data_IF_731582275991
#
_entry.id   IF_731582275991
#
_cell.length_a   1.000
_cell.length_b   1.000
_cell.length_c   1.000
_cell.angle_alpha   90.00
_cell.angle_beta   90.00
_cell.angle_gamma   90.00
#
_symmetry.space_group_name_H-M   'P 1'
#
loop_
_entity.id
_entity.type
_entity.pdbx_description
1 polymer ?
#
# COMPACT_ATOMS: atom_id res chain seq x y z
N UNK A 1 20.59 -0.72 -22.75
CA UNK A 1 19.69 -1.39 -22.53
C UNK A 1 19.14 -2.87 -22.67
N UNK A 2 18.30 -3.24 -21.51
CA UNK A 2 17.79 -4.82 -22.18
C UNK A 2 16.41 -4.48 -22.50
N UNK A 3 16.02 -5.17 -23.79
CA UNK A 3 14.87 -5.14 -24.77
C UNK A 3 13.96 -5.36 -23.15
N UNK A 4 12.65 -5.15 -23.67
CA UNK A 4 11.42 -5.01 -23.08
C UNK A 4 10.26 -5.70 -24.17
N UNK A 5 9.45 -6.94 -23.46
CA UNK A 5 8.97 -7.85 -24.36
C UNK A 5 7.63 -7.76 -23.87
N UNK A 6 7.15 -6.87 -22.80
CA UNK A 6 5.59 -6.70 -22.53
C UNK A 6 5.68 -5.99 -21.49
N UNK A 7 4.28 -4.84 -21.33
CA UNK A 7 4.35 -4.06 -20.36
C UNK A 7 4.50 -5.02 -18.75
N UNK A 8 3.91 -6.28 -18.80
CA UNK A 8 4.20 -7.08 -17.26
C UNK A 8 5.42 -7.30 -16.99
N UNK A 9 6.16 -7.29 -18.47
CA UNK A 9 8.00 -7.63 -18.51
C UNK A 9 8.68 -6.26 -17.52
N UNK A 10 8.19 -5.17 -18.05
CA UNK A 10 8.73 -3.73 -17.44
C UNK A 10 8.27 -3.84 -15.84
N UNK A 11 7.07 -4.10 -15.85
CA UNK A 11 6.56 -3.96 -13.91
C UNK A 11 7.32 -4.68 -13.45
N UNK A 12 7.45 -6.35 -13.85
CA UNK A 12 8.27 -6.97 -12.88
C UNK A 12 9.69 -6.95 -12.49
N UNK A 13 10.36 -6.48 -13.67
CA UNK A 13 12.09 -5.97 -13.85
C UNK A 13 12.12 -4.48 -12.53
N UNK A 14 10.65 -3.79 -12.74
CA UNK A 14 10.94 -2.71 -11.16
C UNK A 14 10.66 -2.83 -10.56
N UNK A 15 10.04 -3.84 -10.26
CA UNK A 15 9.91 -4.43 -8.81
C UNK A 15 10.84 -5.40 -8.23
N UNK A 16 11.45 -6.35 -8.91
CA UNK A 16 12.70 -7.45 -8.62
C UNK A 16 13.72 -6.49 -8.39
N UNK A 17 14.04 -6.02 -9.53
CA UNK A 17 15.56 -5.28 -9.48
C UNK A 17 15.81 -3.99 -9.17
N UNK A 18 14.86 -3.10 -8.54
CA UNK A 18 14.63 -2.14 -8.12
C UNK A 18 14.39 -1.55 -6.50
N UNK A 19 14.73 -0.60 -5.61
CA UNK A 19 13.96 -0.10 -4.60
C UNK A 19 12.84 0.81 -4.57
N UNK A 20 12.17 1.08 -3.86
CA UNK A 20 11.13 1.77 -4.22
C UNK A 20 12.39 3.47 -3.75
N UNK A 21 11.80 4.21 -4.81
CA UNK A 21 12.43 5.63 -4.62
C UNK A 21 13.82 5.34 -5.57
N UNK A 22 14.15 4.20 -5.98
CA UNK A 22 15.18 4.36 -7.51
C UNK A 22 14.82 5.23 -8.36
N UNK A 23 15.92 5.81 -8.60
CA UNK A 23 15.72 6.63 -10.00
C UNK A 23 16.06 6.10 -11.00
N UNK A 24 15.52 5.00 -12.05
CA UNK A 24 15.28 4.36 -13.46
C UNK A 24 15.43 5.25 -15.02
N UNK A 25 16.31 5.01 -15.25
CA UNK A 25 16.16 5.54 -16.45
C UNK A 25 15.93 4.41 -17.76
N UNK A 26 14.88 4.74 -18.59
CA UNK A 26 14.19 3.99 -19.62
C UNK A 26 14.59 5.12 -21.24
N UNK A 27 14.92 3.71 -21.80
CA UNK A 27 14.71 4.23 -23.36
C UNK A 27 13.22 4.04 -23.83
N UNK A 28 12.53 5.39 -23.97
CA UNK A 28 11.10 5.12 -25.08
C UNK A 28 11.08 5.57 -26.46
N UNK A 29 10.47 4.07 -27.38
CA UNK A 29 10.05 5.00 -28.37
C UNK A 29 8.98 5.73 -28.82
N UNK A 30 8.84 6.97 -29.39
CA UNK A 30 7.58 7.76 -29.30
C UNK A 30 7.05 7.71 -30.70
N UNK A 31 7.45 6.57 -31.31
CA UNK A 31 6.85 6.71 -32.85
C UNK A 31 7.85 7.46 -34.03
N UNK A 32 9.06 8.65 -33.83
CA UNK A 32 9.93 9.14 -34.45
C UNK A 32 11.31 9.11 -34.09
N UNK A 33 11.67 9.21 -32.75
CA UNK A 33 12.57 8.42 -31.75
C UNK A 33 12.63 8.11 -30.75
N UNK A 34 13.88 7.15 -30.39
CA UNK A 34 14.27 6.68 -29.19
C UNK A 34 14.28 8.14 -27.88
N UNK A 35 13.66 8.19 -27.21
CA UNK A 35 13.71 9.11 -25.97
C UNK A 35 14.26 8.74 -25.24
N UNK A 36 15.36 9.47 -23.88
CA UNK A 36 15.30 8.70 -22.83
C UNK A 36 14.89 9.31 -21.71
N UNK A 37 14.44 8.71 -21.08
CA UNK A 37 13.46 9.37 -19.88
C UNK A 37 13.83 9.16 -18.21
N UNK A 38 14.09 9.65 -17.67
CA UNK A 38 14.74 9.28 -16.17
C UNK A 38 13.33 9.31 -15.58
N UNK A 39 12.19 8.05 -14.43
CA UNK A 39 11.52 7.82 -14.27
C UNK A 39 11.88 7.55 -11.87
N UNK A 40 11.39 8.72 -11.31
CA UNK A 40 11.25 8.07 -10.19
C UNK A 40 10.69 7.17 -9.54
N UNK A 41 11.23 6.01 -9.39
CA UNK A 41 9.91 5.06 -8.27
C UNK A 41 9.57 5.75 -6.77
N UNK A 42 8.27 5.22 -7.17
CA UNK A 42 7.12 5.74 -5.66
C UNK A 42 7.96 5.22 -4.02
N UNK A 43 8.34 6.56 -3.32
CA UNK A 43 8.30 5.72 -2.31
C UNK A 43 7.52 6.37 -1.12
N UNK A 44 6.45 5.20 -0.20
CA UNK A 44 6.10 5.66 0.46
C UNK A 44 6.21 6.26 1.86
N UNK A 45 7.85 6.19 2.00
CA UNK A 45 8.19 6.38 3.38
C UNK A 45 8.79 5.76 4.19
N UNK A 46 9.31 5.48 5.40
CA UNK A 46 9.06 4.94 6.17
C UNK A 46 8.39 5.25 7.54
N UNK A 47 7.57 4.01 7.24
CA UNK A 47 6.37 4.08 8.19
C UNK A 47 6.40 3.06 9.34
N UNK A 48 6.20 3.17 10.92
CA UNK A 48 5.94 1.96 11.55
C UNK A 48 4.95 1.23 11.14
N UNK A 49 5.81 0.02 10.98
CA UNK A 49 4.77 -1.25 10.09
C UNK A 49 4.41 -2.12 11.04
N UNK A 50 4.71 -2.20 12.56
CA UNK A 50 4.35 -2.93 13.63
C UNK A 50 4.89 -2.71 14.67
N UNK A 51 4.04 -2.90 15.71
CA UNK A 51 4.09 -2.55 17.08
C UNK A 51 3.49 -3.56 17.94
N UNK A 52 3.90 -3.80 18.65
CA UNK A 52 3.04 -5.28 19.46
C UNK A 52 3.62 -5.53 21.41
N UNK A 53 2.63 -5.12 21.79
CA UNK A 53 2.57 -5.27 23.27
C UNK A 53 1.79 -6.63 23.95
N UNK A 54 1.98 -7.70 23.70
CA UNK A 54 1.46 -9.26 24.00
C UNK A 54 0.01 -8.78 23.78
N UNK A 55 -0.61 -9.57 24.79
CA UNK A 55 -1.75 -9.62 24.05
C UNK A 55 -3.14 -7.99 24.21
N UNK A 56 -2.11 -7.06 24.52
CA UNK A 56 -2.85 -5.40 25.56
C UNK A 56 -2.96 -4.76 23.86
N UNK A 57 -2.16 -4.85 23.00
CA UNK A 57 -2.09 -3.95 22.12
C UNK A 57 -1.47 -4.04 20.90
N UNK A 58 -2.01 -3.96 19.33
CA UNK A 58 -1.04 -4.26 18.17
C UNK A 58 -1.27 -3.51 17.55
N UNK A 59 -0.74 -2.91 16.80
CA UNK A 59 -0.62 -1.81 15.82
C UNK A 59 0.15 -2.58 14.38
N UNK A 60 -0.56 -2.80 13.20
CA UNK A 60 0.09 -2.94 11.72
C UNK A 60 -0.27 -1.79 10.75
N UNK A 61 0.77 -1.53 9.80
CA UNK A 61 0.23 -0.45 8.78
C UNK A 61 1.03 -0.87 7.33
N UNK A 62 0.90 -0.94 6.45
CA UNK A 62 1.45 -1.42 5.38
C UNK A 62 1.16 -0.64 4.08
N UNK A 63 1.97 0.12 3.82
CA UNK A 63 1.91 0.93 2.73
C UNK A 63 1.83 0.47 1.03
N UNK A 64 1.80 -0.98 1.09
CA UNK A 64 2.05 -1.59 -0.23
C UNK A 64 0.00 -1.47 -0.34
N UNK A 65 -0.52 -1.65 0.85
CA UNK A 65 -1.96 -2.09 0.36
C UNK A 65 -2.68 -0.48 1.12
N UNK A 66 -2.19 0.52 1.68
CA UNK A 66 -2.69 1.39 2.47
C UNK A 66 -3.38 1.21 3.82
N UNK A 67 -3.04 0.24 4.25
CA UNK A 67 -3.80 -0.53 5.17
C UNK A 67 -3.04 -0.10 6.53
N UNK A 68 -4.07 -0.08 7.66
CA UNK A 68 -3.87 -0.10 9.10
C UNK A 68 -4.90 -0.81 9.82
N UNK A 69 -4.54 -1.60 10.68
CA UNK A 69 -4.81 -1.97 12.05
C UNK A 69 -4.58 -2.16 12.88
N UNK A 70 -5.57 -1.89 14.11
CA UNK A 70 -5.19 -1.64 15.33
C UNK A 70 -5.99 -2.95 16.43
N UNK A 71 -5.42 -3.91 17.50
CA UNK A 71 -6.37 -4.32 18.31
C UNK A 71 -6.19 -4.00 19.42
N UNK A 72 -6.65 -3.58 20.43
CA UNK A 72 -7.11 -3.43 22.01
C UNK A 72 -7.57 -4.13 22.36
N UNK A 73 -6.64 -5.05 23.04
CA UNK A 73 -6.55 -6.05 24.00
C UNK A 73 -7.48 -7.27 23.73
N UNK A 74 -6.39 -8.34 22.78
CA UNK A 74 -6.61 -9.53 22.29
C UNK A 74 -6.50 -10.70 22.84
N UNK A 75 -7.85 -11.03 23.57
CA UNK A 75 -8.03 -12.46 23.91
C UNK A 75 -8.53 -13.43 23.36
N UNK A 76 -8.34 -14.50 23.88
CA UNK A 76 -8.62 -15.89 22.83
C UNK A 76 -9.58 -16.39 22.01
N UNK A 77 -10.72 -15.59 22.44
CA UNK A 77 -12.20 -15.47 21.94
C UNK A 77 -12.86 -14.43 21.30
N UNK A 78 -12.45 -13.31 22.02
CA UNK A 78 -12.51 -11.91 21.27
C UNK A 78 -11.59 -10.84 21.40
N UNK A 79 -11.35 -9.95 21.07
CA UNK A 79 -11.05 -8.62 21.15
C UNK A 79 -11.77 -7.32 21.41
N UNK A 80 -11.37 -6.39 22.28
CA UNK A 80 -12.22 -5.56 23.08
C UNK A 80 -13.03 -4.52 22.05
N UNK A 81 -11.29 -4.14 21.84
CA UNK A 81 -11.77 -3.63 20.34
C UNK A 81 -10.92 -3.79 19.16
N UNK A 82 -11.28 -3.84 18.00
CA UNK A 82 -10.31 -3.79 16.64
C UNK A 82 -10.82 -2.24 15.47
N UNK A 83 -9.77 -2.08 15.25
CA UNK A 83 -9.81 -1.00 13.53
C UNK A 83 -9.32 -1.27 12.84
N UNK A 84 -9.64 -1.18 11.66
CA UNK A 84 -9.03 -1.68 10.28
C UNK A 84 -9.29 -0.32 9.46
N UNK A 85 -8.04 0.13 8.52
CA UNK A 85 -8.42 0.89 8.03
C UNK A 85 -7.63 0.01 6.33
N UNK A 86 -8.15 0.17 4.97
CA UNK A 86 -7.83 -0.44 4.04
C UNK A 86 -8.17 0.99 2.79
N UNK A 87 -6.82 1.60 2.43
CA UNK A 87 -7.62 2.72 1.28
C UNK A 87 -7.94 3.60 2.36
N UNK A 88 -8.97 4.38 1.81
CA UNK A 88 -10.46 5.38 2.44
C UNK A 88 -11.09 4.17 3.49
N UNK A 89 -11.00 3.14 3.12
CA UNK A 89 -12.73 2.44 3.71
C UNK A 89 -12.01 2.12 5.60
N UNK A 90 -12.83 2.32 6.16
CA UNK A 90 -12.54 2.03 7.48
C UNK A 90 -13.78 1.14 8.47
N UNK A 91 -13.30 0.69 9.02
CA UNK A 91 -14.14 -0.53 9.72
C UNK A 91 -13.86 -0.42 11.33
N UNK A 92 -14.23 -0.07 12.07
CA UNK A 92 -14.88 -0.43 13.82
C UNK A 92 -15.28 -1.73 14.25
N UNK A 93 -14.69 -2.79 14.99
CA UNK A 93 -15.36 -3.81 15.98
C UNK A 93 -15.26 -4.06 17.01
N UNK A 94 -16.57 -4.20 17.98
CA UNK A 94 -16.41 -3.97 19.28
C UNK A 94 -16.46 -5.68 19.47
N UNK A 95 -15.81 -5.76 20.79
CA UNK A 95 -16.01 -7.09 20.75
C UNK A 95 -16.22 -8.45 20.14
N UNK A 96 -15.47 -8.28 19.00
CA UNK A 96 -15.15 -8.89 17.46
C UNK A 96 -16.99 -9.73 16.69
N UNK A 97 -18.56 -8.67 17.61
CA UNK A 97 -19.60 -8.87 17.06
C UNK A 97 -20.49 -7.49 16.71
N UNK A 98 -19.79 -6.16 17.46
CA UNK A 98 -20.31 -5.33 16.43
C UNK A 98 -19.32 -4.90 15.37
N UNK A 99 -19.91 -4.48 14.08
CA UNK A 99 -18.88 -4.31 12.97
C UNK A 99 -19.67 -2.89 12.85
N UNK A 100 -19.11 -2.05 12.16
CA UNK A 100 -19.25 -0.69 11.45
C UNK A 100 -18.29 -0.38 10.66
N UNK A 101 -18.46 -0.42 9.48
CA UNK A 101 -17.63 0.29 8.04
C UNK A 101 -18.35 1.57 7.94
N UNK A 102 -17.47 2.46 7.20
CA UNK A 102 -17.53 3.89 6.65
C UNK A 102 -16.99 3.75 5.85
N UNK A 103 -16.88 4.84 4.38
CA UNK A 103 -16.25 5.02 3.37
C UNK A 103 -16.67 4.13 2.18
N UNK A 104 -17.29 2.74 2.46
CA UNK A 104 -17.70 1.69 1.74
C UNK A 104 -18.05 2.20 0.51
N UNK A 105 -17.34 2.37 -0.91
CA UNK A 105 -17.72 2.64 -2.63
C UNK A 105 -17.28 4.37 -2.79
N UNK A 106 -16.44 5.01 -2.37
CA UNK A 106 -16.19 6.12 -2.46
C UNK A 106 -14.99 5.80 -3.42
N UNK A 107 -14.90 5.59 -4.53
CA UNK A 107 -13.70 5.54 -5.80
C UNK A 107 -13.80 7.18 -5.71
N UNK A 108 -12.56 7.78 -4.99
CA UNK A 108 -11.65 8.81 -4.71
C UNK A 108 -11.23 9.31 -6.23
N UNK A 109 -12.30 10.21 -6.73
CA UNK A 109 -12.10 10.73 -8.05
C UNK A 109 -11.08 11.18 -7.78
N UNK A 110 -9.69 11.43 -8.18
CA UNK A 110 -8.76 12.36 -8.40
C UNK A 110 -8.70 13.78 -8.86
N UNK A 111 -9.09 14.65 -7.94
CA UNK A 111 -9.09 15.91 -8.58
C UNK A 111 -8.12 16.34 -9.47
N UNK A 112 -8.04 16.28 -10.68
CA UNK A 112 -7.11 16.58 -11.93
C UNK A 112 -6.85 17.98 -11.61
N UNK A 113 -5.81 18.44 -11.72
CA UNK A 113 -5.02 19.74 -11.92
C UNK A 113 -5.79 20.86 -11.96
#
# INVERSE_FOLDING_TARGET
GREINSAQDFINRLTLEHELGDRVVIDVYDGESVQRKNLTLWHPGRRISRVSLGPLLSYTASAQNASKSFTFIDLWLFSVYQYGQIGGERTHRLLSIFEFASDYGELIEEAKP
#
